data_IF_508501597601
#
_entry.id   IF_508501597601
#
_cell.length_a   1.000
_cell.length_b   1.000
_cell.length_c   1.000
_cell.angle_alpha   90.00
_cell.angle_beta   90.00
_cell.angle_gamma   90.00
#
_symmetry.space_group_name_H-M   'P 1'
#
loop_
_entity.id
_entity.type
_entity.pdbx_description
1 polymer ?
#
# COMPACT_ATOMS: atom_id res chain seq x y z
N UNK A 1 18.73 -19.94 -26.62
CA UNK A 1 18.06 -19.31 -26.04
C UNK A 1 17.27 -19.10 -25.18
N UNK A 2 17.32 -20.49 -24.68
CA UNK A 2 16.33 -20.79 -23.28
C UNK A 2 16.97 -20.85 -21.81
N UNK A 3 18.31 -20.94 -21.77
CA UNK A 3 19.23 -20.84 -20.12
C UNK A 3 19.32 -19.32 -20.09
N UNK A 4 19.69 -18.51 -21.23
CA UNK A 4 20.16 -17.14 -20.90
C UNK A 4 18.33 -16.40 -20.31
N UNK A 5 17.46 -16.93 -20.91
CA UNK A 5 16.37 -15.91 -20.19
C UNK A 5 15.79 -16.51 -19.03
N UNK A 6 16.33 -17.97 -18.49
CA UNK A 6 15.76 -18.10 -17.04
C UNK A 6 16.57 -17.80 -15.67
N UNK A 7 17.65 -17.30 -16.53
CA UNK A 7 18.85 -17.19 -14.86
C UNK A 7 17.94 -15.45 -14.92
N UNK A 8 18.11 -14.55 -15.95
CA UNK A 8 17.76 -13.40 -15.83
C UNK A 8 16.24 -13.63 -14.75
N UNK A 9 15.55 -13.99 -15.67
CA UNK A 9 14.14 -13.99 -14.53
C UNK A 9 14.46 -14.30 -13.01
N UNK A 10 15.54 -15.04 -12.91
CA UNK A 10 15.60 -15.66 -11.58
C UNK A 10 16.39 -14.76 -10.65
N UNK A 11 17.05 -13.76 -11.17
CA UNK A 11 17.71 -13.00 -10.61
C UNK A 11 16.54 -11.69 -9.90
N UNK A 12 15.78 -11.06 -11.58
CA UNK A 12 14.74 -10.26 -11.74
C UNK A 12 13.72 -10.94 -9.91
N UNK A 13 13.30 -11.88 -10.30
CA UNK A 13 12.18 -12.50 -9.00
C UNK A 13 13.07 -12.28 -7.86
N UNK A 14 14.24 -12.89 -7.72
CA UNK A 14 15.33 -12.43 -6.43
C UNK A 14 15.29 -10.59 -5.83
N UNK A 15 15.74 -10.06 -6.59
CA UNK A 15 15.45 -8.89 -6.54
C UNK A 15 14.49 -8.05 -5.86
N UNK A 16 12.68 -8.81 -6.67
CA UNK A 16 11.60 -8.46 -6.48
C UNK A 16 11.71 -8.98 -4.75
N UNK A 17 12.11 -9.75 -4.46
CA UNK A 17 11.60 -10.59 -3.44
C UNK A 17 12.64 -9.60 -2.27
N UNK A 18 13.69 -9.52 -2.61
CA UNK A 18 14.73 -7.91 -1.87
C UNK A 18 13.98 -7.04 -1.29
N UNK A 19 13.25 -6.17 -2.31
CA UNK A 19 12.34 -4.73 -2.37
C UNK A 19 10.87 -5.37 -1.45
N UNK A 20 10.53 -6.10 -1.58
CA UNK A 20 9.48 -7.15 -0.98
C UNK A 20 9.17 -7.37 0.39
N UNK A 21 10.69 -7.91 0.98
CA UNK A 21 11.12 -8.19 1.99
C UNK A 21 11.16 -6.76 3.19
N UNK A 22 11.82 -5.59 2.65
CA UNK A 22 11.85 -4.24 2.78
C UNK A 22 10.53 -3.83 3.21
N UNK A 23 10.07 -3.73 3.04
CA UNK A 23 8.63 -3.04 3.05
C UNK A 23 7.78 -3.62 3.71
N UNK A 24 8.00 -5.76 3.59
CA UNK A 24 7.26 -6.40 4.57
C UNK A 24 8.29 -6.30 6.16
N UNK A 25 9.03 -6.16 5.99
CA UNK A 25 9.62 -5.88 7.54
C UNK A 25 9.38 -4.88 8.28
N UNK A 26 8.73 -3.72 7.59
CA UNK A 26 8.90 -2.12 8.19
C UNK A 26 7.53 -2.34 8.75
N UNK A 27 6.22 -2.53 7.92
CA UNK A 27 5.11 -3.77 8.21
C UNK A 27 4.69 -4.32 9.19
N UNK A 28 5.82 -5.12 9.54
CA UNK A 28 5.40 -6.30 10.45
C UNK A 28 6.19 -5.34 12.02
N UNK A 29 6.93 -4.13 11.68
CA UNK A 29 7.33 -3.27 12.49
C UNK A 29 6.14 -2.13 13.23
N UNK A 30 5.70 -1.86 12.15
CA UNK A 30 4.95 -0.74 12.66
C UNK A 30 3.48 -1.68 13.29
N UNK A 31 2.90 -2.39 12.71
CA UNK A 31 1.85 -3.67 13.51
C UNK A 31 2.24 -4.51 14.56
N UNK A 32 3.04 -4.89 14.72
CA UNK A 32 3.72 -5.11 15.64
C UNK A 32 4.16 -4.46 17.00
N UNK A 33 4.21 -3.53 16.82
CA UNK A 33 4.88 -2.49 17.88
C UNK A 33 4.09 -0.82 17.65
N UNK A 34 3.72 -0.55 16.68
CA UNK A 34 3.38 1.09 16.70
C UNK A 34 2.17 1.26 16.09
N UNK A 35 0.98 0.46 15.93
CA UNK A 35 -0.10 0.22 15.58
C UNK A 35 -0.96 1.26 15.73
N UNK A 36 -0.95 1.80 17.15
CA UNK A 36 -1.86 2.60 17.64
C UNK A 36 -1.28 4.13 17.24
N UNK A 37 0.17 4.58 16.72
CA UNK A 37 -0.10 5.41 16.13
C UNK A 37 0.51 5.91 14.49
N UNK A 38 -0.36 5.69 14.11
CA UNK A 38 -0.43 6.19 12.63
C UNK A 38 0.40 7.02 11.90
N UNK A 39 0.88 8.13 12.54
CA UNK A 39 1.85 9.01 12.31
C UNK A 39 3.25 8.67 12.02
N UNK A 40 3.32 7.63 12.40
CA UNK A 40 4.81 6.75 12.67
C UNK A 40 4.83 6.00 12.02
N UNK A 41 3.48 5.24 11.08
CA UNK A 41 3.38 4.28 9.73
C UNK A 41 4.47 4.56 8.68
N UNK A 42 4.43 6.10 7.75
CA UNK A 42 5.45 6.85 7.06
C UNK A 42 7.06 6.39 7.68
N UNK A 43 7.43 7.11 8.55
CA UNK A 43 8.55 7.54 9.55
C UNK A 43 9.35 5.51 8.92
N UNK A 44 8.33 4.70 9.56
CA UNK A 44 8.99 3.19 9.72
C UNK A 44 9.39 2.86 8.14
N UNK A 45 8.35 2.96 7.69
CA UNK A 45 8.52 2.24 5.97
C UNK A 45 9.17 3.45 5.60
N UNK A 46 9.89 4.59 5.94
CA UNK A 46 10.76 4.90 5.02
C UNK A 46 12.02 5.02 5.37
N UNK A 47 12.57 3.78 6.33
CA UNK A 47 13.73 3.14 6.56
C UNK A 47 14.73 3.25 5.86
N UNK A 48 14.94 2.13 4.29
CA UNK A 48 15.72 1.84 3.39
C UNK A 48 15.43 2.36 2.41
N UNK A 49 14.66 4.12 2.78
CA UNK A 49 14.64 4.86 1.44
C UNK A 49 16.23 5.44 0.71
N UNK A 50 17.32 5.78 1.66
CA UNK A 50 18.66 6.24 0.99
C UNK A 50 18.96 4.68 0.41
N UNK A 51 18.58 3.73 0.76
CA UNK A 51 19.38 2.66 0.05
C UNK A 51 18.41 2.52 -1.21
N UNK A 52 17.25 2.45 -1.49
CA UNK A 52 16.57 2.42 -2.53
C UNK A 52 16.81 3.06 -3.50
N UNK A 53 17.30 4.42 -3.01
CA UNK A 53 16.98 5.69 -3.89
C UNK A 53 18.71 5.30 -4.43
N UNK A 54 19.61 4.81 -3.86
CA UNK A 54 20.42 4.59 -4.43
C UNK A 54 20.56 3.27 -5.51
N UNK A 55 19.77 2.21 -5.09
CA UNK A 55 19.49 1.09 -6.12
C UNK A 55 18.84 1.07 -7.16
N UNK A 56 18.23 2.71 -7.49
CA UNK A 56 17.17 2.84 -8.95
C UNK A 56 18.26 2.52 -9.92
N UNK A 57 20.06 3.18 -9.78
CA UNK A 57 20.76 3.16 -11.15
C UNK A 57 21.37 1.56 -11.64
N UNK A 58 21.02 0.92 -10.81
CA UNK A 58 21.97 -0.49 -10.39
C UNK A 58 21.07 -1.51 -11.09
N UNK A 59 21.88 -3.02 -10.74
CA UNK A 59 21.26 -4.28 -10.75
C UNK A 59 20.05 -4.56 -9.98
N UNK A 60 20.02 -3.31 -8.82
CA UNK A 60 18.84 -3.49 -7.62
C UNK A 60 17.21 -2.67 -8.34
N UNK A 61 17.72 -1.91 -9.59
CA UNK A 61 16.26 -1.39 -10.07
C UNK A 61 14.71 -1.76 -9.65
N UNK A 62 14.74 -2.63 -9.53
CA UNK A 62 13.15 -3.44 -9.53
C UNK A 62 12.69 -3.40 -8.29
N UNK A 63 14.02 -3.84 -7.54
CA UNK A 63 13.74 -4.03 -6.13
C UNK A 63 13.86 -1.98 -5.35
N UNK A 64 14.31 -1.44 -5.83
CA UNK A 64 14.59 -0.25 -5.54
C UNK A 64 13.31 0.44 -6.19
N UNK A 65 12.36 0.20 -6.68
CA UNK A 65 11.24 0.82 -7.71
C UNK A 65 9.98 0.01 -6.83
N UNK A 66 9.78 -0.96 -6.61
CA UNK A 66 9.40 -2.08 -6.25
C UNK A 66 8.96 -1.34 -4.76
N UNK A 67 10.24 -0.81 -3.57
CA UNK A 67 9.84 -0.49 -2.65
C UNK A 67 9.71 0.95 -2.15
N UNK A 68 9.86 1.85 -3.34
CA UNK A 68 9.60 3.47 -3.58
C UNK A 68 8.09 3.52 -3.96
N UNK A 69 8.03 2.72 -4.61
CA UNK A 69 6.41 2.69 -5.63
C UNK A 69 5.15 2.18 -4.08
N UNK A 70 5.81 1.08 -3.56
CA UNK A 70 4.99 0.67 -2.19
C UNK A 70 4.56 1.66 -1.67
N UNK A 71 5.92 2.46 -0.60
CA UNK A 71 6.11 4.11 0.15
C UNK A 71 5.05 4.87 -0.22
N UNK A 72 5.16 5.31 -1.74
CA UNK A 72 3.97 6.17 -2.46
C UNK A 72 3.12 5.84 -2.20
N UNK A 73 2.31 4.47 -2.28
CA UNK A 73 1.21 3.88 -1.91
C UNK A 73 0.86 4.01 -0.95
N UNK A 74 1.79 3.63 0.52
CA UNK A 74 0.90 3.81 1.47
C UNK A 74 1.34 5.21 2.16
N UNK A 75 2.06 6.42 1.40
CA UNK A 75 1.50 7.90 1.73
C UNK A 75 0.67 8.12 0.81
N UNK A 76 -0.11 7.78 -0.25
CA UNK A 76 -1.50 8.33 -1.00
C UNK A 76 -2.44 7.71 -0.01
N UNK A 77 -2.48 6.63 0.48
CA UNK A 77 -3.30 6.12 1.69
C UNK A 77 -3.35 6.81 2.63
N UNK A 78 -2.44 7.08 3.51
CA UNK A 78 -2.37 7.83 4.71
C UNK A 78 -2.96 8.99 4.95
N UNK A 79 -2.31 9.87 3.51
CA UNK A 79 -2.69 11.26 3.24
C UNK A 79 -4.49 10.99 2.75
N UNK A 80 -5.01 10.12 2.30
CA UNK A 80 -6.58 9.95 2.05
C UNK A 80 -7.15 9.82 3.31
N UNK A 81 -6.08 8.88 3.96
CA UNK A 81 -7.28 8.75 5.50
C UNK A 81 -7.23 9.79 6.49
N UNK A 82 -6.15 10.68 6.42
CA UNK A 82 -5.86 12.32 7.11
C UNK A 82 -7.13 12.86 6.42
N UNK A 83 -7.40 13.53 4.89
CA UNK A 83 -7.75 14.20 4.73
C UNK A 83 -9.65 13.73 4.23
N UNK A 84 -9.65 12.71 4.81
CA UNK A 84 -10.99 12.47 5.09
C UNK A 84 -11.42 11.87 6.37
N UNK A 85 -10.39 12.12 7.43
CA UNK A 85 -10.70 12.42 8.74
C UNK A 85 -10.91 10.61 9.28
N UNK A 86 -10.79 9.84 8.15
CA UNK A 86 -10.82 8.37 9.07
C UNK A 86 -9.83 7.90 9.60
N UNK A 87 -8.56 8.81 9.81
CA UNK A 87 -7.64 8.37 10.88
C UNK A 87 -7.63 8.45 12.13
N UNK A 88 -8.69 9.03 12.33
CA UNK A 88 -9.19 9.97 14.29
C UNK A 88 -9.58 8.19 14.69
N UNK A 89 -10.13 7.53 14.09
CA UNK A 89 -10.95 6.71 14.47
C UNK A 89 -9.78 5.31 14.31
N UNK A 90 -8.49 5.22 13.47
CA UNK A 90 -7.77 4.34 14.00
C UNK A 90 -7.33 3.53 15.01
N UNK A 91 -6.48 4.46 16.28
CA UNK A 91 -5.97 4.23 17.65
C UNK A 91 -7.39 3.15 18.08
N UNK A 92 -8.71 3.70 18.35
CA UNK A 92 -9.82 2.95 18.84
C UNK A 92 -10.04 1.95 18.32
N UNK A 93 -10.19 1.82 16.96
CA UNK A 93 -9.96 0.15 16.70
C UNK A 93 -9.19 -0.81 16.70
N UNK A 94 -7.55 -0.39 16.77
CA UNK A 94 -6.61 -1.06 17.05
C UNK A 94 -6.06 -1.85 18.09
N UNK A 95 -7.03 -0.84 19.12
CA UNK A 95 -6.79 -0.90 20.77
C UNK A 95 -8.46 -1.42 21.39
N UNK A 96 -9.05 -1.50 20.55
CA UNK A 96 -10.39 -2.15 20.90
C UNK A 96 -10.28 -3.99 21.22
N UNK A 97 -11.29 -4.10 21.68
CA UNK A 97 -11.61 -5.49 22.43
C UNK A 97 -12.15 -6.31 21.08
N UNK A 98 -11.84 -7.73 20.31
CA UNK A 98 -12.79 -8.43 19.83
C UNK A 98 -13.88 -8.43 19.31
N UNK A 99 -14.84 -7.92 20.59
CA UNK A 99 -16.16 -7.69 19.71
C UNK A 99 -16.50 -6.15 19.61
N UNK A 100 -15.82 -5.32 19.75
CA UNK A 100 -15.53 -4.27 19.93
C UNK A 100 -14.95 -3.50 18.26
N UNK A 101 -14.15 -4.01 18.09
CA UNK A 101 -13.22 -3.99 16.96
C UNK A 101 -14.31 -4.16 15.68
N UNK A 102 -14.96 -4.52 15.37
CA UNK A 102 -16.11 -4.33 14.19
C UNK A 102 -17.33 -3.82 13.94
N UNK A 103 -17.49 -3.51 15.28
CA UNK A 103 -18.49 -1.88 15.24
C UNK A 103 -17.77 -0.78 14.67
N UNK A 104 -16.37 -0.49 15.35
CA UNK A 104 -15.51 0.57 15.03
C UNK A 104 -15.36 0.27 14.15
N UNK A 105 -14.93 -0.34 13.22
CA UNK A 105 -14.59 -0.37 11.34
C UNK A 105 -15.52 -0.46 10.61
N UNK A 106 -17.08 -0.71 11.11
CA UNK A 106 -18.21 -0.63 10.66
C UNK A 106 -18.77 0.87 10.69
N UNK A 107 -18.21 1.38 11.52
CA UNK A 107 -18.22 3.33 12.02
C UNK A 107 -17.21 4.23 11.27
N UNK A 108 -16.12 3.97 11.00
CA UNK A 108 -15.20 4.19 10.15
C UNK A 108 -15.72 3.71 8.70
N UNK A 109 -16.19 2.59 8.40
CA UNK A 109 -16.46 2.78 6.89
C UNK A 109 -17.48 3.31 6.54
N UNK A 110 -18.62 3.62 7.29
CA UNK A 110 -19.62 4.38 7.01
C UNK A 110 -19.28 6.15 6.96
N UNK A 111 -18.64 6.27 7.97
CA UNK A 111 -17.98 7.53 7.90
C UNK A 111 -17.23 7.89 6.35
N UNK A 112 -16.71 7.38 5.74
CA UNK A 112 -16.43 7.39 4.35
C UNK A 112 -17.16 7.56 3.41
N UNK A 113 -18.70 6.56 3.75
CA UNK A 113 -19.61 7.22 2.73
C UNK A 113 -20.50 8.31 2.98
N UNK A 114 -19.64 9.34 3.68
CA UNK A 114 -20.63 10.69 3.61
C UNK A 114 -20.01 11.68 2.19
N UNK A 115 -20.43 12.03 2.04
CA UNK A 115 -20.52 13.06 0.70
C UNK A 115 -19.23 13.96 0.89
N UNK A 116 -18.26 14.53 1.34
CA UNK A 116 -17.26 14.59 1.62
C UNK A 116 -16.00 14.00 1.62
N UNK A 117 -15.68 13.19 2.40
CA UNK A 117 -14.87 11.98 2.33
C UNK A 117 -14.92 10.95 1.29
N UNK A 118 -16.26 10.50 0.94
CA UNK A 118 -16.37 9.90 -0.26
C UNK A 118 -15.64 10.54 -1.81
N UNK A 119 -16.15 12.13 -1.85
CA UNK A 119 -15.50 12.31 -2.84
C UNK A 119 -14.08 12.72 -2.67
N UNK A 120 -13.28 13.12 -1.64
CA UNK A 120 -12.13 12.92 -1.36
C UNK A 120 -11.48 11.73 -1.57
N UNK A 121 -11.73 10.79 -1.49
CA UNK A 121 -11.68 9.35 -1.64
C UNK A 121 -11.41 9.16 -3.06
N UNK A 122 -12.67 9.42 -3.69
CA UNK A 122 -12.39 8.95 -5.17
C UNK A 122 -11.58 10.04 -5.58
N UNK A 123 -11.49 11.34 -5.97
CA UNK A 123 -10.35 12.22 -6.02
C UNK A 123 -8.99 11.19 -6.12
N UNK A 124 -8.63 11.21 -4.67
CA UNK A 124 -7.69 10.58 -4.41
C UNK A 124 -7.46 9.18 -5.34
N UNK A 125 -8.16 8.25 -5.08
CA UNK A 125 -8.47 7.04 -6.35
C UNK A 125 -8.14 7.51 -7.31
N UNK A 126 -8.83 8.50 -8.07
CA UNK A 126 -8.57 8.68 -9.43
C UNK A 126 -7.07 9.57 -9.70
N UNK A 127 -6.49 10.28 -9.19
CA UNK A 127 -5.34 10.46 -9.19
C UNK A 127 -4.23 9.36 -9.04
N UNK A 128 -4.25 8.19 -8.16
CA UNK A 128 -3.58 7.39 -8.40
C UNK A 128 -3.61 6.27 -9.61
N UNK A 129 -4.93 6.17 -10.15
CA UNK A 129 -5.35 5.66 -11.89
C UNK A 129 -4.29 6.25 -12.16
N UNK A 130 -4.73 7.16 -12.44
CA UNK A 130 -4.19 8.07 -13.79
C UNK A 130 -2.60 8.32 -13.25
N UNK A 131 -1.77 8.46 -12.21
CA UNK A 131 -0.15 8.28 -12.13
C UNK A 131 0.10 6.61 -12.60
N UNK A 132 -0.43 5.58 -11.95
CA UNK A 132 -0.12 4.33 -12.43
C UNK A 132 -0.46 4.08 -14.05
N UNK A 133 -1.07 4.56 -14.74
CA UNK A 133 -1.59 4.71 -15.98
C UNK A 133 -0.35 5.85 -17.07
N UNK A 134 0.01 6.44 -16.10
CA UNK A 134 0.92 7.27 -16.80
C UNK A 134 2.29 6.76 -16.76
N UNK A 135 2.36 6.03 -15.60
CA UNK A 135 4.06 5.27 -15.33
C UNK A 135 4.02 3.82 -16.41
N UNK A 136 2.76 3.35 -16.73
CA UNK A 136 3.04 1.94 -17.54
C UNK A 136 2.97 2.69 -19.01
N UNK A 137 2.40 4.00 -19.24
CA UNK A 137 2.23 4.20 -20.40
C UNK A 137 3.73 4.71 -21.38
N UNK A 138 4.57 5.26 -20.03
CA UNK A 138 5.65 5.76 -20.59
C UNK A 138 6.87 4.64 -20.40
N UNK A 139 6.67 3.73 -20.41
CA UNK A 139 7.51 2.50 -20.12
C UNK A 139 7.69 1.90 -21.45
N UNK A 140 7.93 2.09 -22.30
CA UNK A 140 8.60 2.35 -23.80
C UNK A 140 10.68 2.17 -23.63
N UNK A 141 10.75 0.47 -24.16
CA UNK A 141 12.15 0.53 -23.73
C UNK A 141 12.70 0.06 -22.93
N UNK A 142 13.99 0.50 -22.26
CA UNK A 142 14.95 -0.32 -21.19
C UNK A 142 14.51 0.02 -19.82
N UNK A 143 13.50 0.87 -19.73
CA UNK A 143 12.97 1.74 -18.48
C UNK A 143 11.10 0.87 -18.43
N UNK A 144 10.86 0.48 -19.30
CA UNK A 144 9.53 -0.36 -19.44
C UNK A 144 9.21 -1.38 -18.31
N UNK A 145 10.31 -1.62 -17.75
CA UNK A 145 9.52 -2.72 -16.52
C UNK A 145 9.61 -2.24 -15.39
N UNK A 146 10.37 -0.78 -15.27
CA UNK A 146 10.37 -0.58 -13.90
C UNK A 146 9.45 0.48 -13.77
N UNK A 147 8.63 1.07 -15.10
CA UNK A 147 7.21 2.33 -15.17
C UNK A 147 5.88 1.12 -14.86
N UNK A 148 5.97 -0.13 -15.30
CA UNK A 148 5.16 -0.80 -15.42
C UNK A 148 4.72 -1.91 -13.84
N UNK A 149 6.02 -2.02 -13.34
CA UNK A 149 6.20 -2.41 -11.61
C UNK A 149 5.59 -0.82 -10.78
N UNK A 150 6.03 0.03 -10.50
CA UNK A 150 5.44 1.20 -10.38
C UNK A 150 4.21 1.09 -10.61
N UNK A 151 3.63 1.09 -11.93
CA UNK A 151 2.50 0.93 -11.69
C UNK A 151 1.38 -0.45 -11.55
N UNK A 152 2.30 -1.19 -11.72
CA UNK A 152 1.18 -2.20 -10.94
C UNK A 152 1.45 -2.21 -9.15
N UNK A 153 2.46 -1.61 -8.42
CA UNK A 153 2.29 -1.81 -6.90
C UNK A 153 1.15 -0.60 -6.68
N UNK A 154 1.40 0.45 -7.15
CA UNK A 154 0.19 1.66 -6.99
C UNK A 154 -1.25 1.00 -7.09
N UNK A 155 -1.72 0.15 -8.65
CA UNK A 155 -2.97 -0.34 -8.48
C UNK A 155 -3.05 -1.18 -7.87
N UNK A 156 -2.06 -2.07 -7.05
CA UNK A 156 -2.24 -3.54 -5.95
C UNK A 156 -2.89 -2.68 -4.73
N UNK A 157 -2.22 -1.35 -3.67
CA UNK A 157 -2.61 -0.67 -3.01
C UNK A 157 -3.60 -0.30 -3.27
N UNK A 158 -4.29 0.04 -4.19
CA UNK A 158 -6.01 0.71 -4.35
C UNK A 158 -6.98 -0.75 -4.15
N UNK A 159 -6.39 -1.73 -4.81
CA UNK A 159 -7.00 -2.99 -4.85
C UNK A 159 -7.38 -3.53 -3.09
N UNK A 160 -6.32 -3.47 -2.28
CA UNK A 160 -6.04 -3.81 -0.64
C UNK A 160 -6.84 -2.44 0.23
N UNK A 161 -6.55 -1.43 -0.18
CA UNK A 161 -7.71 -0.51 0.56
C UNK A 161 -9.13 -0.58 0.00
N UNK A 162 -9.56 -1.31 -1.05
CA UNK A 162 -10.91 -1.23 -1.42
C UNK A 162 -11.64 -2.45 -0.66
N UNK A 163 -10.39 -3.63 -0.80
CA UNK A 163 -10.58 -4.77 -0.13
C UNK A 163 -11.15 -4.45 1.13
N UNK A 164 -10.30 -3.42 2.08
CA UNK A 164 -10.24 -3.27 3.21
C UNK A 164 -11.66 -2.69 3.94
N UNK A 165 -11.44 -1.38 2.90
CA UNK A 165 -12.94 -0.58 2.87
C UNK A 165 -14.03 -1.80 2.62
N UNK A 166 -14.22 -1.81 1.86
CA UNK A 166 -15.43 -3.24 1.55
C UNK A 166 -15.42 -4.33 2.83
N UNK A 167 -14.84 -4.97 3.38
CA UNK A 167 -14.59 -6.05 5.01
C UNK A 167 -15.04 -5.16 6.08
N UNK A 168 -14.77 -3.69 6.08
CA UNK A 168 -15.19 -2.76 6.93
C UNK A 168 -16.34 -2.31 6.78
N UNK A 169 -17.39 -2.05 5.74
CA UNK A 169 -18.56 -1.84 5.72
C UNK A 169 -19.75 -3.30 6.15
N UNK A 170 -18.70 -4.20 5.43
CA UNK A 170 -19.81 -5.37 5.63
C UNK A 170 -19.38 -5.94 7.21
N UNK A 171 -18.42 -5.49 8.09
CA UNK A 171 -18.83 -5.34 9.61
C UNK A 171 -19.92 -4.75 10.09
N UNK A 172 -20.98 -5.61 11.59
CA UNK A 172 -20.12 -6.69 12.02
C UNK A 172 -20.59 -8.01 11.57
N UNK A 173 -21.44 -8.10 10.01
CA UNK A 173 -21.97 -9.27 9.24
C UNK A 173 -20.95 -10.28 9.34
N UNK A 174 -19.76 -10.68 8.89
CA UNK A 174 -19.03 -10.97 8.94
C UNK A 174 -18.29 -11.60 9.79
N UNK A 175 -18.51 -10.81 11.25
CA UNK A 175 -17.87 -11.41 13.09
C UNK A 175 -18.26 -13.02 13.28
N UNK A 176 -19.56 -13.16 12.57
CA UNK A 176 -20.23 -14.54 13.12
C UNK A 176 -19.70 -15.87 12.29
N UNK A 177 -19.01 -15.41 11.35
CA UNK A 177 -18.17 -16.17 10.41
C UNK A 177 -16.46 -16.95 11.12
N UNK A 178 -15.97 -16.29 12.60
CA UNK A 178 -15.40 -16.61 12.85
C UNK A 178 -15.32 -17.83 13.84
N UNK A 179 -16.18 -17.72 14.82
CA UNK A 179 -16.60 -18.34 15.52
C UNK A 179 -16.68 -19.97 15.58
#
# INVERSE_FOLDING_TARGET
>A
MCIRDSSQTTSDLGSLLVGFSGSWLAGCIFWGWLRAHPVLHLPVEAFAVPVALGGLQGRWRLAATFYLSSLVGTACTDLAMAATGVMQFWPAVVTASLDQAPLLLHQAGTHLLQPLPLITLVISAVLVLLAGRRLSRNSGGFTGDVGSMAAAVLITTLWVDGLFLLSALLQPGLSGLIE
#
